data_IF_221363236626
#
_entry.id   IF_221363236626
#
_cell.length_a   1.000
_cell.length_b   1.000
_cell.length_c   1.000
_cell.angle_alpha   90.00
_cell.angle_beta   90.00
_cell.angle_gamma   90.00
#
_symmetry.space_group_name_H-M   'P 1'
#
loop_
_entity.id
_entity.type
_entity.pdbx_description
1 polymer ?
#
# COMPACT_ATOMS: atom_id res chain seq x y z
N UNK A 1 -8.78 0.40 25.47
CA UNK A 1 -7.02 0.37 25.75
C UNK A 1 -6.64 0.27 24.49
N UNK A 2 -6.07 0.86 23.58
CA UNK A 2 -5.52 0.95 22.29
C UNK A 2 -4.28 0.44 22.11
N UNK A 3 -3.60 0.20 23.20
CA UNK A 3 -2.08 -0.64 23.60
C UNK A 3 -2.18 -2.23 22.86
N UNK A 4 -3.39 -2.71 23.40
CA UNK A 4 -3.51 -4.38 23.41
C UNK A 4 -3.73 -4.50 21.57
N UNK A 5 -4.03 -3.98 21.53
CA UNK A 5 -4.53 -3.87 19.60
C UNK A 5 -2.80 -4.06 18.56
N UNK A 6 -2.27 -2.65 19.25
CA UNK A 6 -1.01 -2.16 18.75
C UNK A 6 -0.44 -3.74 18.82
N UNK A 7 0.09 -4.03 20.18
CA UNK A 7 0.75 -5.09 20.60
C UNK A 7 0.36 -6.32 19.83
N UNK A 8 -0.67 -6.37 19.92
CA UNK A 8 -0.99 -7.49 18.36
C UNK A 8 -0.11 -7.45 17.31
N UNK A 9 -0.62 -6.74 16.93
CA UNK A 9 -0.33 -5.99 15.42
C UNK A 9 1.22 -6.29 15.24
N UNK A 10 2.04 -6.23 16.06
CA UNK A 10 3.57 -6.05 16.38
C UNK A 10 4.57 -7.52 16.38
N UNK A 11 2.99 -8.29 17.21
CA UNK A 11 3.71 -9.65 16.60
C UNK A 11 3.28 -10.17 15.39
N UNK A 12 2.98 -9.22 14.12
CA UNK A 12 2.88 -9.72 12.74
C UNK A 12 3.92 -9.11 12.18
N UNK A 13 4.81 -9.68 11.65
CA UNK A 13 5.76 -8.55 11.23
C UNK A 13 5.96 -8.15 9.64
N UNK A 14 5.23 -9.46 8.99
CA UNK A 14 4.79 -8.88 7.23
C UNK A 14 3.32 -8.21 7.21
N UNK A 15 2.75 -7.86 8.31
CA UNK A 15 1.44 -6.54 8.45
C UNK A 15 1.47 -5.18 8.64
N UNK A 16 1.67 -4.17 7.88
CA UNK A 16 1.26 -2.97 8.50
C UNK A 16 -0.12 -2.27 8.76
N UNK A 17 -0.16 -2.58 9.53
CA UNK A 17 -0.95 -1.99 10.64
C UNK A 17 -1.03 -0.44 10.92
N UNK A 18 -2.35 -0.13 10.62
CA UNK A 18 -2.63 1.60 10.53
C UNK A 18 -4.03 2.45 11.00
N UNK A 19 -4.53 3.11 12.26
CA UNK A 19 -5.77 3.92 12.38
C UNK A 19 -5.26 5.23 11.71
N UNK A 20 -6.24 5.97 11.01
CA UNK A 20 -6.15 7.22 10.58
C UNK A 20 -8.26 7.60 11.33
N UNK A 21 -7.73 9.34 11.74
CA UNK A 21 -9.25 9.87 11.75
C UNK A 21 -10.01 10.20 10.77
N UNK A 22 -11.06 11.35 11.04
CA UNK A 22 -12.12 11.31 9.95
C UNK A 22 -11.45 12.34 9.19
N UNK A 23 -10.47 12.95 9.13
CA UNK A 23 -9.26 14.13 8.65
C UNK A 23 -8.32 13.43 7.70
N UNK A 24 -7.96 11.94 7.52
CA UNK A 24 -6.89 10.88 7.01
C UNK A 24 -6.10 11.31 7.87
N UNK A 25 -5.71 11.99 9.37
CA UNK A 25 -4.39 12.04 10.14
C UNK A 25 -4.10 10.86 10.64
N UNK A 26 -2.94 10.64 10.69
CA UNK A 26 -2.67 9.39 11.30
C UNK A 26 -2.92 9.37 12.93
N UNK A 27 -3.66 8.57 13.14
CA UNK A 27 -3.59 8.33 14.65
C UNK A 27 -2.67 6.94 15.40
N UNK A 28 -2.26 5.63 14.80
CA UNK A 28 -1.74 4.99 15.21
C UNK A 28 -1.27 4.29 14.33
N UNK A 29 -0.22 3.35 14.08
CA UNK A 29 0.82 2.66 13.20
C UNK A 29 1.61 1.43 14.52
N UNK A 30 1.58 0.10 13.89
CA UNK A 30 2.35 -0.72 14.19
C UNK A 30 3.83 -0.50 13.99
N UNK A 31 4.59 -1.60 14.73
CA UNK A 31 6.48 -1.10 14.42
C UNK A 31 6.38 -1.47 12.92
N UNK A 32 6.12 -2.26 12.61
CA UNK A 32 6.32 -3.08 10.85
C UNK A 32 6.14 -1.45 10.28
N UNK A 33 4.72 -0.57 10.76
CA UNK A 33 4.96 0.50 9.18
C UNK A 33 5.62 1.58 10.00
N UNK A 34 5.82 1.92 11.29
CA UNK A 34 7.02 2.68 11.61
C UNK A 34 8.15 2.58 10.96
N UNK A 35 8.67 1.65 10.73
CA UNK A 35 9.96 1.08 9.74
C UNK A 35 9.77 1.28 8.50
N UNK A 36 8.04 0.80 7.74
CA UNK A 36 8.38 1.74 6.57
C UNK A 36 8.59 3.00 6.31
N UNK A 37 7.91 3.30 6.79
CA UNK A 37 7.82 4.96 6.83
C UNK A 37 9.58 5.85 7.80
N UNK A 38 10.07 4.77 7.53
CA UNK A 38 11.41 5.42 8.60
C UNK A 38 11.11 6.61 9.63
N UNK A 39 10.25 5.66 10.86
CA UNK A 39 9.73 6.64 11.68
C UNK A 39 10.41 6.09 13.30
N UNK A 40 10.41 6.39 13.89
CA UNK A 40 10.92 6.33 15.37
C UNK A 40 10.15 5.44 16.60
N UNK A 41 9.07 6.66 16.24
CA UNK A 41 7.56 6.45 17.21
C UNK A 41 6.70 6.77 16.87
N UNK A 42 5.63 6.31 17.32
CA UNK A 42 4.05 7.05 17.44
C UNK A 42 4.10 8.54 17.30
N UNK A 43 4.59 9.29 18.08
CA UNK A 43 4.97 10.69 18.07
C UNK A 43 4.80 11.12 16.89
N UNK A 44 6.06 10.41 16.02
CA UNK A 44 6.60 11.45 14.91
C UNK A 44 5.56 11.51 13.79
N UNK A 45 4.30 10.07 14.06
CA UNK A 45 3.50 10.29 12.79
C UNK A 45 2.27 10.54 13.27
N UNK A 46 1.82 11.22 14.59
CA UNK A 46 0.55 11.04 15.55
C UNK A 46 0.07 12.68 14.51
N UNK A 47 -0.96 12.34 14.26
CA UNK A 47 -1.84 13.59 13.43
C UNK A 47 -0.91 14.09 11.94
N UNK A 48 0.38 13.74 11.47
CA UNK A 48 0.70 13.81 9.93
C UNK A 48 -0.27 13.26 9.40
N UNK A 49 -0.39 13.46 7.78
CA UNK A 49 -1.13 13.14 6.89
C UNK A 49 0.48 12.55 5.56
N UNK A 50 -0.19 11.58 4.90
CA UNK A 50 0.46 11.31 3.77
C UNK A 50 1.29 12.05 3.13
N UNK A 51 0.72 13.48 3.09
CA UNK A 51 1.51 14.86 2.15
C UNK A 51 3.02 15.21 2.90
N UNK A 52 2.45 14.54 4.15
CA UNK A 52 4.31 15.40 4.80
C UNK A 52 5.69 14.27 4.89
N UNK A 53 5.13 12.60 4.02
CA UNK A 53 5.86 12.17 3.72
C UNK A 53 5.83 10.95 2.38
N UNK A 54 5.04 11.31 1.51
CA UNK A 54 4.81 10.67 0.43
C UNK A 54 5.03 11.76 -0.37
N UNK A 55 5.60 11.35 -1.81
CA UNK A 55 5.83 12.07 -3.30
C UNK A 55 4.04 12.61 -3.40
N UNK A 56 3.80 13.67 -3.61
CA UNK A 56 2.47 14.69 -4.10
C UNK A 56 1.48 13.42 -4.81
N UNK A 57 1.88 12.57 -5.51
CA UNK A 57 0.99 11.97 -6.29
C UNK A 57 0.26 10.75 -5.75
N UNK A 58 1.39 10.04 -5.00
CA UNK A 58 1.34 8.87 -4.17
C UNK A 58 0.47 9.14 -2.92
N UNK A 59 0.85 10.37 -2.36
CA UNK A 59 -0.16 10.83 -1.09
C UNK A 59 -1.47 11.22 -1.46
N UNK A 60 -1.87 11.56 -3.00
CA UNK A 60 -3.07 12.52 -3.28
C UNK A 60 -3.89 10.85 -3.65
N UNK A 61 -3.05 9.91 -4.19
CA UNK A 61 -3.69 8.35 -4.21
C UNK A 61 -4.12 7.87 -2.98
N UNK A 62 -3.11 7.93 -2.30
CA UNK A 62 -4.04 7.71 -0.71
C UNK A 62 -5.05 8.37 -0.32
N UNK A 63 -4.81 9.12 -0.29
CA UNK A 63 -5.85 9.80 0.44
C UNK A 63 -6.99 10.37 -0.67
N UNK A 64 -7.39 9.79 -1.70
CA UNK A 64 -8.70 10.12 -2.66
C UNK A 64 -9.10 8.27 -2.11
N UNK A 65 -8.19 7.36 -2.04
CA UNK A 65 -8.65 5.94 -1.35
C UNK A 65 -9.69 6.41 0.49
N UNK A 66 -8.76 7.08 1.01
CA UNK A 66 -8.94 6.99 2.39
C UNK A 66 -10.46 7.69 2.50
N UNK A 67 -10.60 8.81 1.83
CA UNK A 67 -11.99 9.58 1.52
C UNK A 67 -12.64 8.57 1.07
N UNK A 68 -12.99 8.12 0.11
CA UNK A 68 -14.24 7.17 -0.37
C UNK A 68 -14.27 6.08 1.12
N UNK A 69 -13.29 5.68 1.42
CA UNK A 69 -13.92 4.71 2.56
C UNK A 69 -14.39 5.38 3.55
N UNK A 70 -14.24 6.56 3.86
CA UNK A 70 -14.77 7.65 5.19
C UNK A 70 -16.09 8.04 4.77
N UNK A 71 -16.18 8.65 3.67
CA UNK A 71 -17.36 9.56 3.11
C UNK A 71 -18.34 8.47 2.58
N UNK A 72 -18.05 7.62 1.98
CA UNK A 72 -18.84 6.61 0.83
C UNK A 72 -19.09 5.29 1.66
N UNK A 73 -18.68 4.85 3.00
CA UNK A 73 -18.52 3.75 3.51
C UNK A 73 -18.04 2.54 2.56
N UNK A 74 -16.89 2.71 1.83
CA UNK A 74 -16.71 1.94 0.95
C UNK A 74 -15.49 1.07 1.54
N UNK A 75 -15.35 -0.12 1.56
CA UNK A 75 -14.22 -1.19 1.69
C UNK A 75 -13.59 -1.65 0.48
N UNK A 76 -11.81 -1.04 0.88
CA UNK A 76 -11.09 -2.01 0.24
C UNK A 76 -10.85 -3.36 0.79
N UNK A 77 -11.15 -4.57 -0.44
CA UNK A 77 -10.54 -5.64 0.08
C UNK A 77 -9.69 -6.33 -0.07
N UNK A 78 -8.71 -7.07 -0.22
CA UNK A 78 -7.63 -7.69 -0.82
C UNK A 78 -7.20 -6.89 -2.08
N UNK A 79 -7.32 -5.57 -2.29
CA UNK A 79 -6.57 -5.11 -3.15
C UNK A 79 -5.12 -5.13 -3.07
N UNK A 80 -4.37 -5.64 -4.29
CA UNK A 80 -3.05 -6.01 -4.62
C UNK A 80 -2.68 -4.77 -5.56
N UNK A 81 -1.45 -4.51 -4.56
CA UNK A 81 -0.81 -3.28 -4.60
C UNK A 81 0.64 -2.87 -4.81
N UNK A 82 1.61 -2.42 -5.32
CA UNK A 82 2.65 -1.98 -5.39
C UNK A 82 3.49 -1.08 -4.64
N UNK A 83 4.12 -1.31 -3.54
CA UNK A 83 4.69 -0.76 -2.64
C UNK A 83 6.69 -0.75 -2.71
N UNK A 84 7.29 0.45 -2.40
CA UNK A 84 8.41 0.43 -1.91
C UNK A 84 8.44 0.31 -0.59
N UNK A 85 8.73 -0.99 -0.15
CA UNK A 85 9.63 -1.49 1.30
C UNK A 85 10.79 -0.33 2.02
N UNK A 86 11.24 -0.41 3.01
CA UNK A 86 11.87 -0.01 3.62
C UNK A 86 13.27 0.03 3.41
N UNK A 87 13.94 -0.79 2.82
CA UNK A 87 15.13 -1.22 1.71
C UNK A 87 15.31 -0.35 0.65
N UNK A 88 14.04 0.00 0.05
CA UNK A 88 13.72 0.54 -1.20
C UNK A 88 13.54 -0.30 -2.58
N UNK A 89 12.88 -1.77 -1.95
CA UNK A 89 12.64 -2.56 -2.84
C UNK A 89 11.35 -2.25 -3.64
N UNK A 90 10.60 -2.93 -4.70
CA UNK A 90 9.22 -2.75 -4.95
C UNK A 90 8.52 -3.85 -4.47
N UNK A 91 7.62 -4.22 -3.76
CA UNK A 91 7.05 -5.29 -3.62
C UNK A 91 5.82 -5.12 -3.67
N UNK A 92 4.86 -7.00 -3.81
CA UNK A 92 3.73 -6.92 -3.89
C UNK A 92 2.74 -7.02 -2.81
N UNK A 93 1.94 -6.07 -2.43
CA UNK A 93 1.19 -5.84 -0.96
C UNK A 93 0.07 -6.63 -1.19
N UNK A 94 -1.11 -6.53 -0.33
CA UNK A 94 -2.43 -6.80 0.02
C UNK A 94 -2.83 -6.00 0.67
N UNK A 95 -3.59 -4.86 0.01
CA UNK A 95 -4.22 -4.07 1.30
C UNK A 95 -5.42 -3.92 1.48
N UNK A 96 -6.21 -3.75 2.51
CA UNK A 96 -7.53 -3.95 3.09
C UNK A 96 -7.72 -2.10 3.82
N UNK A 97 -8.89 -1.81 3.76
CA UNK A 97 -9.12 -0.52 4.44
C UNK A 97 -10.37 -0.52 4.69
N UNK A 98 -11.12 -0.07 5.88
CA UNK A 98 -12.29 -0.41 6.45
C UNK A 98 -12.85 0.93 7.27
N UNK A 99 -13.87 1.41 7.34
CA UNK A 99 -14.20 2.51 8.23
C UNK A 99 -14.36 1.87 9.71
N UNK A 100 -13.71 2.88 10.04
CA UNK A 100 -13.78 2.99 11.79
C UNK A 100 -14.98 3.39 12.17
N UNK A 101 -15.81 3.10 12.96
CA UNK A 101 -17.03 3.24 13.23
C UNK A 101 -16.84 3.74 15.13
N UNK A 102 -17.51 4.55 15.10
CA UNK A 102 -17.60 5.13 16.62
C UNK A 102 -18.83 4.14 17.45
N UNK A 103 -19.13 4.47 18.75
CA UNK A 103 -20.06 3.90 19.59
C UNK A 103 -21.26 4.61 18.87
N UNK A 104 -21.67 5.35 18.35
CA UNK A 104 -23.10 5.66 18.12
C UNK A 104 -23.20 5.48 16.61
N UNK A 105 -22.22 4.81 16.45
CA UNK A 105 -22.60 3.93 14.43
C UNK A 105 -21.88 4.80 13.60
N UNK A 106 -21.65 6.55 13.72
CA UNK A 106 -20.60 7.04 13.18
C UNK A 106 -19.11 6.47 12.47
N UNK A 107 -19.11 7.35 11.05
CA UNK A 107 -17.79 6.55 11.05
C UNK A 107 -16.78 7.85 11.63
N UNK A 108 -15.71 7.01 12.49
CA UNK A 108 -14.82 8.17 13.10
C UNK A 108 -13.56 8.46 12.22
N UNK A 109 -13.39 7.29 11.32
CA UNK A 109 -12.31 7.51 10.63
C UNK A 109 -12.05 6.36 9.68
N UNK A 110 -10.75 5.47 9.48
CA UNK A 110 -10.53 4.14 8.93
C UNK A 110 -9.30 3.33 9.81
N UNK A 111 -9.37 2.05 9.18
CA UNK A 111 -8.14 1.56 10.47
C UNK A 111 -7.91 0.62 8.93
N UNK A 112 -6.84 0.19 8.61
CA UNK A 112 -6.18 -0.43 6.94
C UNK A 112 -5.02 -1.31 7.53
N UNK A 113 -4.93 -2.49 6.59
CA UNK A 113 -3.86 -3.89 7.08
C UNK A 113 -3.29 -3.30 5.42
N UNK A 114 -1.83 -3.75 5.53
CA UNK A 114 -1.20 -3.75 4.22
C UNK A 114 -0.40 -5.16 4.65
N UNK A 115 -0.29 -6.15 3.88
CA UNK A 115 0.62 -7.48 4.16
C UNK A 115 1.33 -7.54 2.75
N UNK A 116 2.63 -7.79 3.07
CA UNK A 116 3.62 -8.59 2.02
C UNK A 116 3.00 -9.55 1.12
N UNK A 117 2.98 -9.69 -0.07
CA UNK A 117 2.79 -11.13 -0.68
C UNK A 117 4.02 -11.51 -0.91
N UNK A 118 4.38 -12.38 -0.51
CA UNK A 118 6.47 -13.46 0.13
C UNK A 118 6.48 -14.13 -1.13
N UNK A 119 4.89 -14.61 -1.50
CA UNK A 119 4.86 -15.86 -2.43
C UNK A 119 3.96 -15.61 -3.83
N UNK A 120 4.86 -16.04 -4.67
CA UNK A 120 3.61 -15.84 -6.18
C UNK A 120 2.68 -16.80 -6.24
N UNK A 121 2.32 -17.51 -5.85
CA UNK A 121 1.21 -18.06 -5.45
C UNK A 121 0.18 -17.55 -4.51
N UNK A 122 0.30 -16.29 -3.87
CA UNK A 122 -0.39 -15.30 -3.65
C UNK A 122 -0.80 -14.30 -4.58
N UNK A 123 0.18 -13.80 -5.45
CA UNK A 123 -0.49 -12.52 -6.51
C UNK A 123 -1.29 -13.43 -7.30
N UNK A 124 -2.22 -12.79 -7.58
CA UNK A 124 -3.62 -12.99 -8.58
C UNK A 124 -3.05 -12.97 -9.81
N UNK A 125 -3.23 -13.49 -10.71
CA UNK A 125 -3.57 -14.39 -12.11
C UNK A 125 -2.67 -12.90 -13.03
N UNK A 126 -4.28 -12.15 -12.77
CA UNK A 126 -3.85 -10.91 -13.66
C UNK A 126 -2.37 -10.00 -13.23
N UNK A 127 -1.88 -10.27 -11.95
CA UNK A 127 -0.19 -9.15 -12.05
C UNK A 127 0.77 -10.57 -12.39
N UNK A 128 0.26 -11.99 -12.49
CA UNK A 128 1.74 -12.75 -12.55
C UNK A 128 2.28 -12.00 -13.29
N UNK A 129 1.71 -11.59 -14.67
CA UNK A 129 2.58 -11.81 -15.91
C UNK A 129 3.45 -10.36 -15.62
N UNK A 130 3.18 -9.34 -14.81
CA UNK A 130 3.63 -8.20 -14.13
C UNK A 130 5.20 -8.34 -13.65
N UNK A 131 5.08 -9.73 -12.77
CA UNK A 131 6.27 -9.87 -11.94
C UNK A 131 7.41 -9.94 -12.22
N UNK A 132 7.63 -10.62 -13.42
CA UNK A 132 9.18 -10.54 -14.35
C UNK A 132 9.19 -9.55 -14.61
N UNK A 133 8.24 -8.35 -15.00
CA UNK A 133 8.76 -7.18 -15.50
C UNK A 133 9.17 -6.09 -14.50
N UNK A 134 8.56 -6.41 -13.46
CA UNK A 134 8.83 -5.67 -11.97
C UNK A 134 10.29 -5.90 -11.59
N UNK A 135 10.38 -7.36 -11.32
CA UNK A 135 11.95 -7.82 -11.19
C UNK A 135 12.79 -7.01 -11.84
N UNK A 136 12.39 -6.92 -13.14
CA UNK A 136 13.41 -6.55 -14.22
C UNK A 136 13.76 -5.36 -14.11
N UNK A 137 13.05 -4.88 -13.92
CA UNK A 137 12.52 -2.79 -13.54
C UNK A 137 13.85 -2.65 -12.33
N UNK A 138 13.20 -3.45 -11.52
CA UNK A 138 14.13 -3.10 -9.93
C UNK A 138 15.38 -3.58 -10.26
N UNK A 139 16.13 -4.69 -10.76
CA UNK A 139 17.52 -5.35 -11.32
C UNK A 139 18.25 -3.56 -12.14
N UNK A 140 17.32 -3.50 -13.00
CA UNK A 140 17.69 -2.59 -13.90
C UNK A 140 17.68 -1.08 -13.84
N UNK A 141 17.01 -0.36 -12.67
CA UNK A 141 16.81 0.79 -12.34
C UNK A 141 17.71 2.01 -12.96
N UNK A 142 18.83 1.52 -12.97
CA UNK A 142 20.15 2.61 -13.27
C UNK A 142 20.47 2.54 -14.90
N UNK A 143 20.01 1.59 -15.50
CA UNK A 143 19.51 1.49 -16.72
C UNK A 143 18.67 2.34 -17.61
N UNK A 144 18.65 2.28 -19.22
CA UNK A 144 17.13 3.21 -19.65
C UNK A 144 16.51 1.53 -19.79
N UNK A 145 15.46 1.97 -19.44
CA UNK A 145 14.23 0.51 -19.70
C UNK A 145 13.88 0.81 -21.03
N UNK A 146 13.35 0.06 -21.81
CA UNK A 146 13.09 -0.19 -22.69
C UNK A 146 11.59 -0.96 -22.54
N UNK A 147 10.68 -0.51 -22.92
CA UNK A 147 9.30 -1.09 -23.10
C UNK A 147 9.23 -1.89 -24.15
N UNK A 148 9.46 -1.90 -25.14
CA UNK A 148 9.40 -3.54 -26.19
C UNK A 148 9.84 -4.25 -25.15
N UNK A 149 11.24 -4.39 -24.58
CA UNK A 149 11.77 -5.62 -23.75
C UNK A 149 10.61 -5.97 -22.64
N UNK A 150 10.35 -4.82 -21.90
CA UNK A 150 9.02 -5.07 -20.64
C UNK A 150 7.81 -5.78 -21.54
N UNK A 151 7.52 -5.79 -22.26
CA UNK A 151 6.59 -6.15 -23.24
C UNK A 151 6.69 -7.63 -23.54
N UNK A 152 8.20 -7.41 -23.68
CA UNK A 152 8.69 -9.02 -24.58
C UNK A 152 8.70 -9.99 -22.81
N UNK A 153 8.98 -9.76 -22.18
CA UNK A 153 9.27 -10.10 -20.40
C UNK A 153 7.65 -10.70 -20.15
N UNK A 154 6.70 -9.83 -20.31
CA UNK A 154 5.29 -10.22 -20.00
C UNK A 154 4.45 -11.11 -20.95
N UNK A 155 5.19 -11.35 -22.24
CA UNK A 155 4.68 -11.57 -23.23
C UNK A 155 3.76 -11.37 -23.90
N UNK A 156 3.45 -10.02 -23.73
CA UNK A 156 2.81 -8.91 -24.75
C UNK A 156 3.12 -8.12 -25.57
N UNK A 157 1.98 -7.64 -26.84
CA UNK A 157 2.73 -6.87 -27.68
C UNK A 157 3.39 -5.43 -26.85
N UNK A 158 3.64 -4.85 -27.70
CA UNK A 158 3.96 -3.14 -26.87
C UNK A 158 2.62 -2.71 -26.53
N UNK A 159 1.49 -2.41 -27.60
CA UNK A 159 0.12 -1.93 -27.42
C UNK A 159 -0.14 -2.52 -26.43
N UNK A 160 -0.70 -3.41 -25.88
CA UNK A 160 -1.02 -4.60 -25.12
C UNK A 160 -0.65 -4.59 -23.91
N UNK A 161 0.76 -4.25 -23.67
CA UNK A 161 1.72 -3.96 -22.18
C UNK A 161 0.97 -2.73 -22.09
N UNK A 162 1.30 -1.68 -22.67
CA UNK A 162 0.69 -0.06 -22.38
C UNK A 162 -0.32 0.38 -21.61
N UNK A 163 -1.39 -0.65 -22.05
CA UNK A 163 -3.06 -0.65 -21.84
C UNK A 163 -2.55 -1.16 -20.51
N UNK A 164 -2.54 -2.27 -20.06
CA UNK A 164 -2.66 -3.15 -19.16
C UNK A 164 -2.13 -3.02 -17.87
N UNK A 165 -0.30 -2.05 -18.38
CA UNK A 165 0.50 -1.42 -17.38
C UNK A 165 -0.29 -0.35 -16.71
N UNK A 166 -0.87 0.33 -17.44
CA UNK A 166 -1.23 1.88 -17.11
C UNK A 166 -2.98 1.46 -16.41
N UNK A 167 -3.30 0.45 -16.23
CA UNK A 167 -4.73 -0.01 -15.97
C UNK A 167 -4.12 -0.70 -14.40
N UNK A 168 -3.05 -1.22 -14.31
CA UNK A 168 -2.72 -1.89 -12.93
C UNK A 168 -2.16 -0.87 -11.85
N UNK A 169 -0.72 -0.23 -12.46
CA UNK A 169 -0.38 0.97 -11.91
C UNK A 169 -0.71 2.18 -12.46
#
# INVERSE_FOLDING_TARGET
DHGNIEEMFDLLPDIYFYIKDRNCRWIMCNQACLRLLNFRDQNEIYGATERDFFPPRIAEMIYLDDRDVIDNNHRIINRTELIVDEIGHLVWVSTNKIPLLARDGTIAGLMGTTRILTRSDQLPDEYQQFREVIDHIQENVAEKIDVKQLAHISSLSDSQFRKRFRQQF
#
